data_IF_303051474447
#
_entry.id   IF_303051474447
#
_cell.length_a   1.000
_cell.length_b   1.000
_cell.length_c   1.000
_cell.angle_alpha   90.00
_cell.angle_beta   90.00
_cell.angle_gamma   90.00
#
_symmetry.space_group_name_H-M   'P 1'
#
loop_
_entity.id
_entity.type
_entity.pdbx_description
1 polymer ?
#
# COMPACT_ATOMS: atom_id res chain seq x y z
N UNK A 1 36.70 -7.23 26.05
CA UNK A 1 35.71 -5.99 26.33
C UNK A 1 34.04 -6.39 25.98
N UNK A 2 34.80 -6.58 24.43
CA UNK A 2 33.37 -6.71 23.16
C UNK A 2 32.36 -8.00 23.84
N UNK A 3 32.54 -9.00 24.14
CA UNK A 3 32.31 -10.62 24.61
C UNK A 3 30.75 -10.16 25.13
N UNK A 4 30.66 -9.49 26.41
CA UNK A 4 29.80 -9.38 27.31
C UNK A 4 28.65 -8.31 26.57
N UNK A 5 28.80 -7.80 25.54
CA UNK A 5 28.18 -7.04 25.33
C UNK A 5 27.58 -7.55 23.64
N UNK A 6 28.22 -8.34 23.17
CA UNK A 6 27.64 -9.43 21.91
C UNK A 6 26.74 -10.17 22.65
N UNK A 7 26.96 -10.76 23.52
CA UNK A 7 26.18 -11.62 24.70
C UNK A 7 24.44 -11.28 24.95
N UNK A 8 24.85 -9.52 25.75
CA UNK A 8 23.40 -9.55 26.13
C UNK A 8 23.06 -8.70 24.60
N UNK A 9 23.49 -8.25 23.95
CA UNK A 9 22.96 -7.57 22.29
C UNK A 9 21.91 -9.21 21.59
N UNK A 10 22.75 -9.87 21.77
CA UNK A 10 22.22 -11.67 20.72
C UNK A 10 20.98 -11.99 21.60
N UNK A 11 21.11 -12.16 23.31
CA UNK A 11 19.85 -12.34 23.72
C UNK A 11 18.50 -11.53 23.75
N UNK A 12 18.59 -9.80 23.83
CA UNK A 12 17.80 -9.34 23.33
C UNK A 12 17.58 -9.25 21.36
N UNK A 13 18.30 -9.60 20.85
CA UNK A 13 17.67 -9.91 19.29
C UNK A 13 17.16 -11.18 19.22
N UNK A 14 17.59 -11.97 20.26
CA UNK A 14 16.38 -13.18 20.18
C UNK A 14 15.34 -12.86 20.98
N UNK A 15 15.28 -12.27 22.21
CA UNK A 15 13.99 -12.09 22.53
C UNK A 15 12.75 -11.52 21.77
N UNK A 16 13.51 -10.07 20.90
CA UNK A 16 12.90 -9.40 20.27
C UNK A 16 11.98 -10.41 19.23
N UNK A 17 13.03 -10.72 18.09
CA UNK A 17 12.55 -11.73 17.36
C UNK A 17 11.44 -12.29 18.05
N UNK A 18 11.48 -13.39 19.04
CA UNK A 18 10.67 -14.53 19.44
C UNK A 18 9.09 -13.88 20.02
N UNK A 19 9.62 -12.46 20.64
CA UNK A 19 8.50 -11.51 20.81
C UNK A 19 7.46 -11.17 19.55
N UNK A 20 7.96 -10.53 18.03
CA UNK A 20 7.83 -10.66 16.98
C UNK A 20 6.74 -11.49 16.21
N UNK A 21 7.46 -12.79 16.38
CA UNK A 21 6.90 -14.14 15.68
C UNK A 21 6.05 -14.06 16.82
N UNK A 22 5.55 -14.41 18.04
CA UNK A 22 4.67 -14.74 18.59
C UNK A 22 3.58 -13.68 18.87
N UNK A 23 3.49 -12.62 18.64
CA UNK A 23 2.70 -11.43 17.95
C UNK A 23 2.05 -11.11 16.61
N UNK A 24 2.28 -11.86 15.51
CA UNK A 24 2.54 -12.66 14.04
C UNK A 24 1.45 -13.64 14.36
N UNK A 25 2.02 -14.91 15.18
CA UNK A 25 0.85 -15.85 15.45
C UNK A 25 -0.32 -15.44 16.01
N UNK A 26 -0.12 -14.89 16.91
CA UNK A 26 -1.30 -14.89 17.60
C UNK A 26 -2.83 -13.48 16.87
N UNK A 27 -2.10 -13.04 16.33
CA UNK A 27 -2.75 -11.70 15.46
C UNK A 27 -3.54 -12.87 14.22
N UNK A 28 -2.51 -13.77 13.74
CA UNK A 28 -3.27 -14.23 12.58
C UNK A 28 -4.24 -15.20 13.35
N UNK A 29 -3.92 -15.85 14.22
CA UNK A 29 -5.05 -16.71 15.03
C UNK A 29 -6.57 -16.17 15.56
N UNK A 30 -6.71 -14.57 15.44
CA UNK A 30 -7.55 -13.82 16.19
C UNK A 30 -8.15 -13.30 15.04
N UNK A 31 -7.60 -13.00 13.69
CA UNK A 31 -8.14 -12.40 12.57
C UNK A 31 -8.88 -13.68 12.06
N UNK A 32 -10.23 -13.93 11.86
CA UNK A 32 -11.05 -14.65 10.52
C UNK A 32 -10.68 -14.20 9.45
N UNK A 33 -10.01 -14.64 8.69
CA UNK A 33 -9.46 -14.62 7.37
C UNK A 33 -8.14 -14.22 7.36
N UNK A 34 -7.48 -13.45 8.08
CA UNK A 34 -6.07 -12.97 7.72
C UNK A 34 -5.26 -14.25 7.49
N UNK A 35 -4.96 -14.88 6.30
CA UNK A 35 -3.40 -15.69 6.17
C UNK A 35 -2.50 -14.31 5.84
N UNK A 36 -1.63 -14.52 6.92
CA UNK A 36 -0.23 -14.10 6.49
C UNK A 36 0.47 -14.56 5.66
N UNK A 37 0.34 -14.07 4.42
CA UNK A 37 1.60 -14.67 3.55
C UNK A 37 2.93 -14.77 4.30
N UNK A 38 3.71 -16.37 3.76
CA UNK A 38 5.05 -16.13 4.53
C UNK A 38 6.09 -15.58 4.09
N UNK A 39 6.07 -14.83 2.77
CA UNK A 39 7.12 -13.53 2.12
C UNK A 39 7.10 -12.71 2.85
N UNK A 40 5.51 -12.16 3.08
CA UNK A 40 5.66 -11.08 4.02
C UNK A 40 6.02 -11.03 5.91
N UNK A 41 5.66 -12.50 5.97
CA UNK A 41 6.69 -12.42 7.50
C UNK A 41 8.11 -12.87 7.03
N UNK A 42 8.29 -13.20 5.87
CA UNK A 42 9.85 -13.04 6.02
C UNK A 42 10.83 -11.75 5.44
N UNK A 43 10.39 -11.01 5.20
CA UNK A 43 10.49 -9.72 4.95
C UNK A 43 10.58 -8.79 6.16
N UNK A 44 9.43 -9.00 6.94
CA UNK A 44 9.47 -8.15 8.24
C UNK A 44 10.36 -8.48 9.11
N UNK A 45 10.59 -9.78 9.32
CA UNK A 45 12.01 -10.66 10.03
C UNK A 45 13.32 -9.63 9.69
N UNK A 46 13.46 -9.95 8.51
CA UNK A 46 14.71 -9.63 7.29
C UNK A 46 14.86 -8.40 7.87
N UNK A 47 13.83 -7.55 7.52
CA UNK A 47 14.19 -5.98 7.74
C UNK A 47 14.81 -5.90 9.17
N UNK A 48 13.74 -6.35 10.42
CA UNK A 48 14.16 -6.58 11.70
C UNK A 48 15.66 -7.01 12.00
N UNK A 49 15.78 -8.15 11.68
CA UNK A 49 17.49 -8.55 11.76
C UNK A 49 18.29 -7.37 11.07
N UNK A 50 18.31 -6.81 10.06
CA UNK A 50 19.28 -6.15 9.69
C UNK A 50 19.54 -4.79 10.24
N UNK A 51 18.42 -4.03 10.95
CA UNK A 51 18.29 -3.06 11.39
C UNK A 51 18.86 -2.97 13.25
N UNK A 52 18.32 -4.37 13.85
CA UNK A 52 19.29 -4.80 15.00
C UNK A 52 20.98 -4.93 15.03
N UNK A 53 21.11 -5.83 13.60
CA UNK A 53 22.60 -5.90 12.90
C UNK A 53 23.57 -4.52 12.86
N UNK A 54 22.75 -4.03 12.18
CA UNK A 54 23.21 -2.10 11.89
C UNK A 54 24.04 -1.74 14.07
N UNK A 55 22.55 -1.57 14.37
CA UNK A 55 22.43 -1.41 16.24
C UNK A 55 23.41 -2.16 16.51
N UNK A 56 23.91 -3.31 16.27
CA UNK A 56 25.03 -3.75 17.45
C UNK A 56 26.31 -3.49 16.52
N UNK A 57 26.99 -3.41 15.12
CA UNK A 57 28.00 -2.44 14.60
C UNK A 57 28.17 -1.26 15.32
N UNK A 58 27.08 -0.25 15.11
CA UNK A 58 27.21 1.36 16.03
C UNK A 58 27.33 0.85 17.24
N UNK A 59 26.87 -0.10 18.04
CA UNK A 59 27.33 0.25 19.65
C UNK A 59 28.21 -0.52 20.10
N UNK A 60 28.97 -1.31 18.90
CA UNK A 60 30.39 -1.77 19.12
C UNK A 60 31.49 -0.61 18.68
N UNK A 61 31.22 -0.50 17.99
CA UNK A 61 32.06 1.24 17.85
C UNK A 61 31.97 2.38 18.63
N UNK A 62 30.77 2.72 18.82
CA UNK A 62 30.83 3.47 19.98
C UNK A 62 31.45 2.98 21.53
N UNK A 63 31.31 1.86 21.36
CA UNK A 63 31.68 1.31 23.15
C UNK A 63 30.20 1.33 24.75
N UNK A 64 29.25 1.52 23.68
CA UNK A 64 28.00 1.79 24.40
C UNK A 64 27.09 0.94 24.20
N UNK A 65 26.34 0.10 25.53
CA UNK A 65 25.30 -0.80 25.43
C UNK A 65 23.87 -0.40 24.67
N UNK A 66 23.74 1.06 25.05
CA UNK A 66 22.07 1.86 24.85
C UNK A 66 22.59 2.47 23.35
N UNK A 67 23.61 2.57 22.26
CA UNK A 67 23.41 3.06 21.15
C UNK A 67 22.76 1.63 20.44
N UNK A 68 22.81 0.25 20.76
CA UNK A 68 22.53 -0.63 19.41
C UNK A 68 20.59 -0.74 19.30
N UNK A 69 20.11 -0.60 20.66
CA UNK A 69 18.62 -0.48 20.43
C UNK A 69 18.09 0.79 19.95
N UNK A 70 18.85 2.14 20.35
CA UNK A 70 18.61 3.48 20.05
C UNK A 70 18.76 3.54 18.50
N UNK A 71 19.63 2.63 17.63
CA UNK A 71 20.57 3.03 16.48
C UNK A 71 19.66 1.88 15.60
N UNK A 72 18.83 0.48 16.06
CA UNK A 72 18.27 -0.19 15.65
C UNK A 72 16.99 0.29 15.50
N UNK A 73 16.58 1.05 16.11
CA UNK A 73 14.90 1.40 16.39
C UNK A 73 14.75 3.00 15.02
N UNK A 74 16.07 3.71 15.39
CA UNK A 74 16.02 4.79 14.53
C UNK A 74 16.55 4.38 12.61
N UNK A 75 17.20 3.08 12.35
CA UNK A 75 17.03 2.75 11.28
C UNK A 75 15.87 1.98 11.24
N UNK A 76 14.88 1.64 11.43
CA UNK A 76 13.54 0.88 11.47
C UNK A 76 12.93 2.43 11.13
N UNK A 77 12.90 2.77 12.09
CA UNK A 77 11.92 4.08 11.70
C UNK A 77 12.19 5.61 11.24
N UNK A 78 13.52 5.78 11.24
CA UNK A 78 13.70 7.19 10.60
C UNK A 78 12.95 6.97 8.93
N UNK A 79 13.16 6.21 8.15
CA UNK A 79 12.77 5.40 6.76
C UNK A 79 11.00 6.06 6.39
N UNK A 80 10.68 5.78 7.98
CA UNK A 80 8.84 5.86 7.72
C UNK A 80 9.01 7.92 7.82
N UNK A 81 9.70 8.54 8.50
CA UNK A 81 9.62 9.73 8.69
C UNK A 81 10.20 11.13 7.94
N UNK A 82 11.52 10.41 7.04
CA UNK A 82 11.94 10.91 6.45
C UNK A 82 12.59 10.51 5.03
N UNK A 83 12.15 8.98 4.89
CA UNK A 83 12.25 8.07 3.66
C UNK A 83 11.49 9.24 2.78
N UNK A 84 10.33 9.59 2.39
CA UNK A 84 10.33 10.72 1.62
C UNK A 84 10.95 11.95 0.64
N UNK A 85 12.30 11.70 1.39
CA UNK A 85 13.09 13.28 0.99
C UNK A 85 14.70 12.40 0.61
N UNK A 86 14.64 11.00 0.85
CA UNK A 86 15.70 10.51 0.03
C UNK A 86 15.27 8.79 -0.29
N UNK A 87 13.83 8.83 -1.52
CA UNK A 87 13.55 8.23 -1.92
C UNK A 87 14.21 6.21 -1.24
N UNK A 88 14.32 6.26 0.16
CA UNK A 88 14.72 5.32 0.81
C UNK A 88 13.38 4.46 1.51
N UNK A 89 12.29 5.50 1.53
CA UNK A 89 11.21 4.99 2.87
C UNK A 89 11.06 4.01 2.70
N UNK A 90 10.84 2.79 1.40
CA UNK A 90 10.30 1.48 1.46
C UNK A 90 11.38 0.51 2.02
N UNK A 91 12.83 0.86 2.08
CA UNK A 91 14.07 0.02 2.35
C UNK A 91 14.15 -0.54 3.55
N UNK A 92 13.22 -0.19 5.19
CA UNK A 92 13.07 -0.88 5.60
C UNK A 92 11.93 -0.73 6.25
N UNK A 93 10.73 -0.57 6.00
CA UNK A 93 9.22 -0.55 6.00
C UNK A 93 8.94 -2.61 5.67
N UNK A 94 8.63 -2.94 6.63
CA UNK A 94 7.96 -3.90 7.13
C UNK A 94 6.86 -4.11 6.99
N UNK A 95 6.43 -4.24 5.31
CA UNK A 95 4.97 -4.26 4.86
C UNK A 95 4.42 -2.68 4.99
N UNK A 96 5.52 -2.25 3.57
CA UNK A 96 4.58 -1.23 2.75
C UNK A 96 2.96 -1.82 2.42
N UNK A 97 2.37 -1.34 3.20
CA UNK A 97 0.78 -1.09 3.18
C UNK A 97 0.26 -2.55 3.30
N UNK A 98 -0.18 -3.10 4.42
CA UNK A 98 -0.41 -4.38 4.98
C UNK A 98 -2.09 -4.43 4.80
N UNK A 99 -2.72 -3.43 4.17
CA UNK A 99 -3.98 -4.18 3.75
C UNK A 99 -3.76 -5.03 2.33
N UNK A 100 -4.45 -6.13 2.76
CA UNK A 100 -5.33 -6.55 1.38
C UNK A 100 -5.93 -5.22 0.44
N UNK A 101 -5.09 -4.65 -0.28
CA UNK A 101 -6.05 -4.17 -1.11
C UNK A 101 -6.16 -5.58 -2.26
N UNK A 102 -7.20 -6.01 -2.40
CA UNK A 102 -7.82 -6.97 -3.36
C UNK A 102 -7.26 -7.03 -4.40
N UNK A 103 -7.30 -8.41 -5.39
CA UNK A 103 -7.08 -8.32 -6.56
C UNK A 103 -4.91 -7.88 -6.93
N UNK A 104 -4.65 -7.66 -6.03
CA UNK A 104 -3.06 -7.11 -5.85
C UNK A 104 -2.05 -8.08 -4.63
N UNK A 105 -1.34 -8.82 -5.28
CA UNK A 105 -0.19 -9.75 -4.43
C UNK A 105 0.76 -8.88 -4.17
N UNK A 106 1.93 -9.38 -3.22
CA UNK A 106 3.27 -8.73 -3.44
C UNK A 106 4.12 -9.31 -4.36
N UNK A 107 4.73 -8.07 -5.55
CA UNK A 107 5.49 -8.76 -6.51
C UNK A 107 6.61 -9.78 -5.67
N UNK A 108 6.79 -10.54 -6.49
CA UNK A 108 7.57 -11.95 -6.07
C UNK A 108 9.23 -11.31 -6.38
N UNK A 109 9.45 -10.23 -7.12
CA UNK A 109 10.65 -9.53 -7.33
C UNK A 109 11.01 -8.63 -6.58
N UNK A 110 10.38 -7.45 -6.46
CA UNK A 110 10.37 -7.63 -5.22
C UNK A 110 10.71 -7.38 -3.78
N UNK A 111 9.68 -8.54 -3.59
CA UNK A 111 9.97 -9.55 -2.13
C UNK A 111 11.37 -9.55 -2.37
N UNK A 112 11.94 -10.58 -3.30
CA UNK A 112 12.92 -11.30 -3.15
C UNK A 112 14.41 -10.27 -3.08
N UNK A 113 14.50 -9.32 -4.32
CA UNK A 113 15.31 -8.14 -3.73
C UNK A 113 15.11 -7.42 -2.37
N UNK A 114 14.19 -7.36 -2.12
CA UNK A 114 13.98 -6.63 -0.08
C UNK A 114 15.03 -7.72 0.63
N UNK A 115 14.47 -9.46 0.62
CA UNK A 115 14.89 -10.17 1.52
C UNK A 115 16.40 -10.25 1.09
N UNK A 116 16.80 -10.20 0.20
CA UNK A 116 18.17 -10.20 -0.33
C UNK A 116 19.32 -8.69 0.32
N UNK A 117 18.38 -8.13 0.10
CA UNK A 117 19.30 -6.37 0.19
C UNK A 117 19.43 -6.59 1.78
N UNK A 118 18.38 -7.10 2.73
CA UNK A 118 18.03 -7.22 4.18
C UNK A 118 18.79 -8.29 4.43
N UNK A 119 19.38 -9.32 4.15
CA UNK A 119 19.77 -10.54 4.11
C UNK A 119 21.73 -9.69 4.19
N UNK A 120 21.61 -9.18 2.66
CA UNK A 120 23.34 -8.67 2.42
C UNK A 120 23.87 -7.72 3.47
N UNK A 121 22.86 -7.07 4.19
CA UNK A 121 23.30 -6.27 4.88
C UNK A 121 23.40 -6.58 6.58
N UNK A 122 22.41 -7.56 6.59
CA UNK A 122 22.70 -8.13 8.01
C UNK A 122 24.34 -9.38 7.94
N UNK A 123 23.57 -9.83 6.90
CA UNK A 123 25.49 -10.62 6.40
C UNK A 123 26.60 -9.37 6.93
N UNK A 124 26.59 -8.24 6.06
CA UNK A 124 27.76 -7.52 6.51
C UNK A 124 28.09 -6.64 7.81
N UNK A 125 26.70 -6.61 8.21
CA UNK A 125 26.66 -5.97 9.85
C UNK A 125 27.37 -7.32 10.77
N UNK A 126 27.01 -8.43 10.83
CA UNK A 126 27.18 -9.80 11.38
C UNK A 126 28.85 -10.11 11.03
N UNK A 127 29.27 -9.95 9.78
CA UNK A 127 30.74 -10.41 9.45
C UNK A 127 32.01 -8.94 9.95
N UNK A 128 31.49 -7.58 10.04
CA UNK A 128 32.14 -6.61 10.70
C UNK A 128 32.21 -6.54 12.17
N UNK A 129 31.06 -6.57 12.58
CA UNK A 129 31.30 -7.45 14.56
C UNK A 129 32.41 -8.62 14.80
N UNK A 130 32.05 -9.84 13.82
CA UNK A 130 32.76 -10.95 13.98
C UNK A 130 34.31 -10.76 13.66
N UNK A 131 34.76 -9.24 12.91
CA UNK A 131 36.00 -9.00 12.09
C UNK A 131 36.44 -8.10 13.45
N UNK A 132 35.25 -7.27 14.26
CA UNK A 132 35.68 -6.35 15.23
C UNK A 132 36.29 -7.02 16.59
N UNK A 133 35.76 -8.40 16.80
CA UNK A 133 35.73 -9.19 17.69
C UNK A 133 37.20 -10.17 17.63
N UNK A 134 38.07 -10.50 16.49
CA UNK A 134 39.24 -11.07 16.20
C UNK A 134 40.11 -10.20 16.34
N UNK A 135 41.70 -10.78 16.41
CA UNK A 135 42.71 -9.83 16.13
C UNK A 135 43.23 -9.35 14.77
N UNK A 136 43.91 -7.83 14.73
CA UNK A 136 43.99 -7.16 13.28
C UNK A 136 44.66 -8.69 12.54
N UNK A 137 44.17 -8.64 11.25
CA UNK A 137 44.62 -9.18 10.16
C UNK A 137 44.33 -8.37 8.66
N UNK A 138 45.67 -8.51 7.85
CA UNK A 138 45.68 -7.91 6.47
C UNK A 138 43.61 -8.66 5.60
N UNK A 139 43.24 -9.93 6.28
CA UNK A 139 42.53 -9.90 5.77
C UNK A 139 40.87 -9.02 5.92
N UNK A 140 41.31 -8.49 6.86
CA UNK A 140 40.01 -7.91 7.60
C UNK A 140 39.47 -6.51 6.57
N UNK A 141 40.62 -5.74 6.15
CA UNK A 141 40.08 -5.10 5.05
C UNK A 141 39.37 -5.40 3.68
N UNK A 142 40.01 -6.39 2.96
CA UNK A 142 38.92 -7.22 1.97
C UNK A 142 37.83 -7.73 2.65
N UNK A 143 37.30 -8.13 3.85
CA UNK A 143 36.03 -8.80 4.02
C UNK A 143 35.15 -7.63 4.11
N UNK A 144 35.73 -6.52 4.80
CA UNK A 144 35.11 -5.05 4.94
C UNK A 144 34.88 -4.14 3.42
N UNK A 145 35.47 -4.37 2.69
CA UNK A 145 35.42 -4.10 1.52
C UNK A 145 34.60 -4.68 0.64
N UNK A 146 34.96 -6.23 0.32
CA UNK A 146 33.63 -7.38 -0.16
C UNK A 146 32.61 -6.83 0.29
N UNK A 147 32.15 -6.48 1.29
CA UNK A 147 30.68 -6.38 2.18
C UNK A 147 30.57 -5.65 1.89
N UNK A 148 30.78 -4.11 1.85
CA UNK A 148 30.76 -2.74 0.89
C UNK A 148 29.87 -3.08 -0.64
N UNK A 149 30.76 -3.83 -1.01
CA UNK A 149 30.25 -3.66 -2.37
C UNK A 149 29.13 -4.82 -2.64
N UNK A 150 28.75 -6.07 -1.90
CA UNK A 150 27.93 -6.39 -1.81
C UNK A 150 26.80 -6.24 -1.59
N UNK A 151 26.49 -4.88 -0.57
CA UNK A 151 25.22 -4.11 -0.32
C UNK A 151 25.13 -2.89 -0.90
N UNK A 152 25.81 -2.36 -2.04
CA UNK A 152 25.79 -1.24 -2.97
C UNK A 152 25.22 -2.55 -4.07
N UNK A 153 25.40 -3.50 -4.46
CA UNK A 153 24.85 -4.06 -5.59
C UNK A 153 23.81 -4.82 -5.31
N UNK A 154 23.38 -5.38 -4.24
CA UNK A 154 21.93 -5.76 -3.83
C UNK A 154 20.83 -4.69 -3.47
N UNK A 155 21.36 -3.40 -3.32
CA UNK A 155 20.84 -2.40 -2.99
C UNK A 155 20.85 -1.71 -4.76
N UNK A 156 21.85 -1.57 -5.51
CA UNK A 156 21.32 -1.13 -6.92
C UNK A 156 20.35 -2.24 -7.40
N UNK A 157 20.23 -3.38 -7.17
CA UNK A 157 19.20 -3.91 -7.71
C UNK A 157 17.91 -4.03 -7.18
N UNK A 158 17.75 -3.80 -6.08
CA UNK A 158 16.46 -3.25 -5.36
C UNK A 158 16.21 -1.77 -5.87
N UNK A 159 17.01 -0.87 -6.11
CA UNK A 159 16.63 0.38 -6.84
C UNK A 159 15.87 -0.01 -8.13
N UNK A 160 16.88 -0.40 -9.13
CA UNK A 160 16.53 -1.18 -10.31
C UNK A 160 14.86 -2.45 -10.66
N UNK A 161 14.22 -2.68 -9.23
CA UNK A 161 13.25 -3.13 -9.37
C UNK A 161 12.06 -2.49 -9.08
N UNK A 162 12.47 -0.92 -8.52
CA UNK A 162 11.09 -0.01 -8.85
C UNK A 162 10.21 -0.07 -7.84
N UNK A 163 10.95 -0.50 -6.37
CA UNK A 163 10.33 -1.14 -5.27
C UNK A 163 8.49 0.21 -4.74
N UNK A 164 8.86 0.99 -5.53
CA UNK A 164 7.73 2.68 -5.66
C UNK A 164 6.69 1.71 -6.11
N UNK A 165 6.93 1.55 -7.50
CA UNK A 165 6.05 1.79 -8.54
C UNK A 165 5.52 0.24 -8.87
N UNK A 166 6.77 -1.18 -8.52
CA UNK A 166 6.36 -2.35 -8.78
C UNK A 166 6.29 -3.37 -7.41
N UNK A 167 5.57 -2.88 -6.26
CA UNK A 167 5.08 -3.33 -4.94
C UNK A 167 4.13 -4.14 -5.04
N UNK A 168 3.30 -4.47 -6.09
CA UNK A 168 2.16 -4.89 -6.48
C UNK A 168 2.13 -5.49 -8.05
N UNK A 169 1.98 -6.62 -8.11
CA UNK A 169 1.31 -7.20 -8.91
C UNK A 169 -0.19 -7.57 -9.01
N UNK A 170 -1.34 -7.84 -10.20
CA UNK A 170 -2.35 -8.30 -10.16
C UNK A 170 -2.66 -9.45 -9.84
N UNK A 171 -2.99 -9.89 -9.11
CA UNK A 171 -3.29 -11.48 -8.81
C UNK A 171 -4.73 -11.89 -9.78
N UNK A 172 -3.86 -12.87 -10.35
CA UNK A 172 -4.78 -13.61 -11.71
C UNK A 172 -5.67 -14.76 -10.94
N UNK A 173 -6.42 -14.15 -10.17
CA UNK A 173 -7.31 -14.47 -9.20
C UNK A 173 -8.81 -14.83 -10.39
N UNK A 174 -9.59 -15.96 -10.64
CA UNK A 174 -10.77 -15.54 -11.28
C UNK A 174 -12.20 -14.66 -10.62
N UNK A 175 -12.12 -13.46 -10.99
CA UNK A 175 -12.90 -12.84 -10.28
C UNK A 175 -14.41 -13.36 -9.68
N UNK A 176 -14.86 -12.94 -8.72
CA UNK A 176 -16.32 -13.19 -8.24
C UNK A 176 -16.92 -12.25 -7.83
N UNK A 177 -18.12 -11.66 -8.99
CA UNK A 177 -19.25 -11.06 -9.05
C UNK A 177 -19.99 -11.26 -8.53
N UNK A 178 -20.60 -10.33 -7.28
CA UNK A 178 -21.82 -9.90 -7.09
C UNK A 178 -22.42 -9.01 -7.67
N UNK A 179 -24.00 -9.31 -7.55
CA UNK A 179 -24.95 -8.39 -8.18
C UNK A 179 -25.98 -8.15 -7.10
N UNK A 180 -26.37 -6.80 -7.49
CA UNK A 180 -27.57 -6.19 -6.39
C UNK A 180 -28.33 -6.76 -6.24
N UNK A 181 -29.42 -6.75 -5.80
CA UNK A 181 -31.05 -7.59 -5.43
C UNK A 181 -31.53 -7.10 -6.41
N UNK A 182 -31.63 -5.95 -6.73
CA UNK A 182 -32.63 -5.54 -7.81
C UNK A 182 -32.01 -6.20 -9.56
N UNK A 183 -30.39 -6.71 -9.26
CA UNK A 183 -29.98 -7.28 -10.86
C UNK A 183 -29.08 -6.11 -11.50
N UNK A 184 -29.58 -4.80 -10.96
CA UNK A 184 -28.83 -3.63 -11.74
C UNK A 184 -27.45 -3.16 -11.73
N UNK A 185 -26.78 -3.28 -10.57
CA UNK A 185 -25.16 -3.22 -10.37
C UNK A 185 -24.57 -4.32 -9.94
N UNK A 186 -23.31 -4.73 -10.78
CA UNK A 186 -22.18 -5.91 -10.87
C UNK A 186 -21.15 -5.94 -9.93
N UNK A 187 -20.80 -6.01 -8.75
CA UNK A 187 -19.13 -5.54 -8.42
C UNK A 187 -18.72 -7.06 -8.39
N UNK A 188 -17.32 -7.02 -9.07
CA UNK A 188 -16.64 -7.84 -9.34
C UNK A 188 -14.96 -7.61 -8.98
N UNK A 189 -14.37 -8.47 -8.03
CA UNK A 189 -13.06 -8.98 -7.52
C UNK A 189 -12.40 -9.92 -6.92
N UNK A 190 -11.42 -10.21 -5.98
CA UNK A 190 -11.29 -10.89 -5.40
C UNK A 190 -12.20 -11.98 -4.78
N UNK A 191 -11.71 -13.59 -5.11
CA UNK A 191 -13.13 -14.23 -3.97
C UNK A 191 -12.78 -14.23 -2.39
N UNK A 192 -11.67 -13.74 -1.82
CA UNK A 192 -11.54 -13.79 -0.49
C UNK A 192 -12.05 -12.61 -0.10
N UNK A 193 -12.69 -11.41 -0.78
CA UNK A 193 -13.50 -10.15 -0.16
C UNK A 193 -14.84 -10.38 -0.74
N UNK A 194 -15.46 -11.42 -1.27
CA UNK A 194 -16.76 -11.42 -1.47
C UNK A 194 -17.94 -11.15 -0.97
N UNK A 195 -17.43 -11.55 0.30
CA UNK A 195 -18.85 -10.73 1.37
C UNK A 195 -18.84 -8.83 1.44
N UNK A 196 -17.80 -8.55 0.66
CA UNK A 196 -17.62 -7.07 0.97
C UNK A 196 -18.19 -6.69 -0.39
N UNK A 197 -17.82 -7.52 -1.78
CA UNK A 197 -18.83 -6.72 -3.18
C UNK A 197 -20.18 -7.24 -2.78
N UNK A 198 -20.95 -8.01 -2.25
CA UNK A 198 -22.51 -8.18 -1.85
C UNK A 198 -22.58 -6.52 -1.27
N UNK A 199 -22.10 -6.22 -0.02
CA UNK A 199 -22.73 -5.08 0.28
C UNK A 199 -22.03 -3.83 -0.75
N UNK A 200 -21.36 -3.62 -1.15
CA UNK A 200 -21.21 -2.71 -2.17
C UNK A 200 -22.18 -2.56 -3.58
N UNK A 201 -22.39 -3.47 -4.03
CA UNK A 201 -23.10 -3.98 -5.04
C UNK A 201 -24.51 -3.55 -4.74
N UNK A 202 -25.09 -3.62 -2.99
CA UNK A 202 -26.57 -3.00 -2.56
C UNK A 202 -26.39 -1.12 -2.17
N UNK A 203 -25.20 -1.06 -1.65
CA UNK A 203 -24.87 0.50 -1.52
C UNK A 203 -24.58 1.35 -2.57
N UNK A 204 -24.05 0.77 -3.83
CA UNK A 204 -24.15 1.83 -4.65
C UNK A 204 -25.26 1.72 -6.04
N UNK A 205 -25.88 0.45 -5.63
CA UNK A 205 -27.30 0.17 -6.33
C UNK A 205 -28.59 1.46 -5.68
N UNK A 206 -28.32 1.58 -4.26
CA UNK A 206 -29.13 2.48 -3.58
C UNK A 206 -28.88 4.08 -4.25
N UNK A 207 -27.59 3.88 -4.24
CA UNK A 207 -26.96 5.50 -4.46
C UNK A 207 -27.31 5.74 -6.04
N UNK A 208 -26.91 4.83 -6.99
CA UNK A 208 -27.30 4.83 -8.54
C UNK A 208 -28.97 4.96 -8.85
N UNK A 209 -29.35 4.50 -7.94
CA UNK A 209 -30.86 4.84 -7.98
C UNK A 209 -31.35 6.17 -7.59
N UNK A 210 -31.00 6.54 -6.79
CA UNK A 210 -30.77 8.28 -5.91
C UNK A 210 -30.21 9.20 -7.09
N UNK A 211 -28.74 9.30 -7.67
CA UNK A 211 -28.49 9.60 -8.98
C UNK A 211 -29.27 9.76 -10.45
N UNK A 212 -30.10 8.37 -10.32
CA UNK A 212 -30.76 8.45 -11.73
C UNK A 212 -32.17 8.84 -12.17
N UNK A 213 -32.95 9.75 -10.55
CA UNK A 213 -33.72 10.74 -9.91
C UNK A 213 -33.18 12.21 -10.43
N UNK A 214 -31.62 12.22 -10.30
CA UNK A 214 -31.28 13.74 -11.02
C UNK A 214 -30.97 13.65 -12.39
N UNK A 215 -30.88 12.40 -13.05
CA UNK A 215 -30.64 12.76 -14.52
C UNK A 215 -28.62 12.31 -14.89
N UNK A 216 -28.69 11.68 -13.86
CA UNK A 216 -27.13 11.15 -13.51
C UNK A 216 -27.16 9.67 -13.80
N UNK A 217 -25.59 9.15 -14.72
CA UNK A 217 -26.21 7.99 -15.09
C UNK A 217 -24.41 7.36 -14.85
N UNK A 218 -24.97 6.07 -13.88
CA UNK A 218 -23.42 5.61 -13.36
C UNK A 218 -23.11 4.33 -14.14
N UNK A 219 -22.16 3.93 -13.57
CA UNK A 219 -21.62 2.66 -14.24
C UNK A 219 -22.83 1.56 -13.82
N UNK A 220 -23.03 0.65 -14.65
CA UNK A 220 -23.72 -0.95 -13.84
C UNK A 220 -22.55 -1.55 -13.48
N UNK A 221 -21.27 -1.84 -13.69
CA UNK A 221 -20.55 -2.57 -13.31
C UNK A 221 -19.23 -2.27 -13.00
N UNK A 222 -18.58 -2.42 -11.55
CA UNK A 222 -17.48 -1.91 -10.69
C UNK A 222 -16.63 -3.03 -10.60
N UNK A 223 -15.30 -3.12 -10.80
CA UNK A 223 -14.10 -3.96 -10.47
C UNK A 223 -13.03 -3.35 -9.52
N UNK A 224 -12.55 -3.79 -8.85
CA UNK A 224 -10.89 -3.29 -8.34
C UNK A 224 -10.21 -2.98 -8.85
N UNK A 225 -9.83 -1.87 -9.00
CA UNK A 225 -8.90 -1.58 -10.02
C UNK A 225 -7.55 -1.57 -8.84
N UNK A 226 -7.02 -2.86 -8.91
CA UNK A 226 -5.70 -2.27 -8.07
C UNK A 226 -4.48 -1.19 -8.93
N UNK A 227 -3.30 -0.87 -8.55
CA UNK A 227 -2.53 0.00 -9.56
C UNK A 227 -2.21 -1.01 -10.61
N UNK A 228 -2.31 -0.01 -11.30
CA UNK A 228 -2.31 0.09 -13.02
C UNK A 228 -3.37 -0.78 -13.53
N UNK A 229 -4.37 -0.98 -13.21
CA UNK A 229 -5.19 -1.67 -14.41
C UNK A 229 -6.12 -0.88 -15.18
N UNK A 230 -5.97 -0.84 -16.38
CA UNK A 230 -7.17 -0.11 -17.49
C UNK A 230 -7.95 -1.27 -17.24
N UNK A 231 -9.17 -0.26 -16.70
CA UNK A 231 -10.64 -1.25 -17.28
C UNK A 231 -11.30 -0.73 -18.30
N UNK A 232 -12.20 -1.69 -18.67
CA UNK A 232 -12.67 -1.03 -19.75
C UNK A 232 -13.41 -0.46 -19.93
N UNK A 233 -14.23 0.53 -20.29
CA UNK A 233 -14.78 2.06 -19.99
C UNK A 233 -16.11 2.21 -19.93
N UNK A 234 -16.39 0.98 -19.64
CA UNK A 234 -17.70 0.56 -19.54
C UNK A 234 -17.85 -0.21 -17.86
N UNK A 235 -16.55 0.24 -17.00
CA UNK A 235 -16.76 -0.55 -15.76
C UNK A 235 -15.86 0.12 -15.16
N UNK A 236 -16.56 0.98 -13.83
CA UNK A 236 -16.21 1.72 -12.90
C UNK A 236 -15.16 0.96 -11.78
N UNK A 237 -14.38 1.64 -11.11
CA UNK A 237 -13.45 1.65 -10.12
C UNK A 237 -13.90 1.53 -8.96
N UNK A 238 -14.14 0.54 -8.10
CA UNK A 238 -14.35 0.26 -6.81
C UNK A 238 -12.95 0.50 -6.11
N UNK A 239 -13.24 1.84 -5.12
CA UNK A 239 -12.17 1.94 -3.83
C UNK A 239 -13.38 2.13 -3.09
N UNK A 240 -12.75 1.04 -2.39
CA UNK A 240 -13.06 0.53 -0.39
C UNK A 240 -12.22 0.29 0.38
N UNK A 241 -11.89 1.17 1.46
CA UNK A 241 -11.57 1.23 2.55
C UNK A 241 -11.86 -0.25 3.79
N UNK A 242 -11.29 -1.10 2.97
CA UNK A 242 -11.76 -2.67 4.47
C UNK A 242 -12.03 -2.00 5.92
N UNK A 243 -11.20 -0.98 6.31
CA UNK A 243 -11.79 -0.41 7.68
C UNK A 243 -12.93 -0.16 7.88
N UNK A 244 -13.62 0.46 6.89
CA UNK A 244 -14.73 1.85 7.01
C UNK A 244 -16.47 0.77 6.54
N UNK A 245 -16.06 -0.55 6.68
CA UNK A 245 -17.44 -1.33 6.31
C UNK A 245 -17.90 -1.42 7.54
N UNK A 246 -19.25 -1.26 7.91
CA UNK A 246 -20.02 -1.48 8.49
C UNK A 246 -20.72 -2.68 8.15
N UNK A 247 -21.20 -3.69 9.43
CA UNK A 247 -21.70 -5.12 9.38
C UNK A 247 -23.34 -4.84 7.87
N UNK A 248 -23.31 -3.44 7.88
CA UNK A 248 -24.59 -3.25 6.81
C UNK A 248 -24.41 -2.46 5.51
N UNK A 249 -23.27 -1.98 5.58
CA UNK A 249 -23.30 -0.61 4.42
C UNK A 249 -21.55 -0.74 4.16
N UNK A 250 -21.38 0.05 2.87
CA UNK A 250 -20.32 0.66 2.86
C UNK A 250 -20.18 1.94 3.13
N UNK A 251 -19.03 2.73 3.37
CA UNK A 251 -18.95 4.29 3.83
C UNK A 251 -19.60 5.36 2.59
N UNK A 252 -20.46 6.31 2.94
CA UNK A 252 -20.30 7.45 1.72
C UNK A 252 -19.57 7.98 1.09
N UNK A 253 -18.35 7.77 1.85
CA UNK A 253 -17.14 8.30 1.27
C UNK A 253 -16.61 7.32 0.33
N UNK A 254 -16.78 5.91 0.42
CA UNK A 254 -16.18 4.47 -0.28
C UNK A 254 -16.93 4.75 -1.83
N UNK A 255 -18.48 4.73 -1.44
CA UNK A 255 -19.48 4.96 -2.55
C UNK A 255 -19.05 6.56 -3.62
N UNK A 256 -19.44 7.28 -2.84
CA UNK A 256 -18.67 8.74 -3.45
C UNK A 256 -17.35 8.38 -4.48
N UNK A 257 -16.47 7.65 -3.68
CA UNK A 257 -15.18 7.87 -4.66
C UNK A 257 -15.59 6.82 -5.50
N UNK A 258 -16.52 5.35 -5.52
CA UNK A 258 -16.26 4.35 -6.65
C UNK A 258 -17.09 5.43 -7.85
N UNK A 259 -18.32 6.05 -7.46
CA UNK A 259 -18.73 6.72 -8.46
C UNK A 259 -18.50 7.66 -9.35
N UNK A 260 -17.58 8.69 -8.68
CA UNK A 260 -16.58 9.82 -8.81
C UNK A 260 -15.35 9.27 -9.86
N UNK A 261 -14.48 8.25 -9.80
CA UNK A 261 -13.75 7.71 -10.22
C UNK A 261 -13.58 7.46 -12.01
N UNK A 262 -13.06 7.92 -12.68
CA UNK A 262 -12.58 7.88 -13.58
C UNK A 262 -12.37 6.57 -14.56
N UNK A 263 -13.64 6.09 -15.14
CA UNK A 263 -13.43 4.66 -15.71
C UNK A 263 -12.23 4.12 -16.67
N UNK A 264 -12.30 5.76 -17.53
CA UNK A 264 -11.36 5.56 -18.26
C UNK A 264 -10.32 6.20 -18.67
N UNK A 265 -9.83 7.23 -17.91
CA UNK A 265 -8.25 8.38 -18.01
C UNK A 265 -7.23 8.14 -17.44
N UNK A 266 -6.61 6.77 -18.21
CA UNK A 266 -5.18 6.99 -17.60
C UNK A 266 -4.81 8.53 -17.24
N UNK A 267 -4.79 9.69 -17.95
CA UNK A 267 -4.39 11.10 -17.87
C UNK A 267 -3.96 11.12 -16.22
N UNK A 268 -5.56 10.82 -15.24
CA UNK A 268 -5.87 11.24 -14.15
C UNK A 268 -5.00 10.60 -13.11
N UNK A 269 -4.50 9.48 -13.90
CA UNK A 269 -3.97 8.65 -12.95
C UNK A 269 -1.77 8.62 -13.16
N UNK A 270 -1.65 9.50 -13.99
CA UNK A 270 -0.35 10.10 -14.22
C UNK A 270 0.56 10.53 -13.03
N UNK A 271 1.91 10.82 -12.89
CA UNK A 271 2.59 11.21 -12.16
C UNK A 271 2.35 12.49 -11.83
N UNK A 272 1.73 13.29 -12.54
CA UNK A 272 1.17 14.72 -13.03
C UNK A 272 -0.27 14.92 -13.46
N UNK A 273 -1.31 14.34 -12.69
CA UNK A 273 -2.42 14.70 -13.16
C UNK A 273 -2.90 15.88 -13.24
N UNK A 274 -3.37 16.75 -14.28
CA UNK A 274 -3.50 18.16 -14.99
C UNK A 274 -4.84 18.97 -13.84
N UNK A 275 -4.24 20.05 -12.54
CA UNK A 275 -5.18 19.82 -11.64
C UNK A 275 -6.26 20.27 -11.95
N UNK A 276 -6.88 21.16 -12.98
CA UNK A 276 -8.07 21.41 -13.46
C UNK A 276 -9.21 20.09 -13.48
N UNK A 277 -8.73 19.14 -14.02
CA UNK A 277 -9.60 17.75 -13.95
C UNK A 277 -9.92 17.38 -12.64
N UNK A 278 -8.75 17.20 -11.98
CA UNK A 278 -8.72 16.85 -10.14
C UNK A 278 -9.85 17.88 -9.50
N UNK A 279 -9.92 19.05 -9.74
CA UNK A 279 -10.77 19.98 -9.10
C UNK A 279 -12.50 19.71 -9.70
N UNK A 280 -12.45 19.51 -11.46
CA UNK A 280 -13.92 19.11 -11.69
C UNK A 280 -13.98 17.93 -10.73
N UNK A 281 -13.15 16.89 -10.70
CA UNK A 281 -13.50 15.54 -10.12
C UNK A 281 -14.13 15.98 -8.93
N UNK A 282 -13.36 16.38 -7.98
CA UNK A 282 -13.24 17.09 -6.45
C UNK A 282 -14.84 17.71 -6.31
N UNK A 283 -15.10 18.36 -7.23
CA UNK A 283 -16.47 19.22 -7.51
C UNK A 283 -17.53 18.17 -7.76
N UNK A 284 -17.55 17.32 -8.11
CA UNK A 284 -18.52 16.21 -8.31
C UNK A 284 -18.51 15.28 -7.48
N UNK A 285 -17.70 15.18 -6.62
CA UNK A 285 -17.60 14.44 -5.55
C UNK A 285 -17.87 15.35 -4.36
N UNK A 286 -18.07 16.30 -4.23
CA UNK A 286 -19.18 17.28 -2.90
C UNK A 286 -20.26 17.14 -3.74
N UNK A 287 -21.12 17.17 -4.88
CA UNK A 287 -22.26 17.28 -4.96
C UNK A 287 -22.56 15.41 -4.78
N UNK A 288 -22.03 14.81 -5.23
CA UNK A 288 -23.04 13.56 -5.16
C UNK A 288 -23.02 13.20 -3.54
N UNK A 289 -21.61 13.80 -2.57
CA UNK A 289 -21.90 13.86 -1.34
C UNK A 289 -22.97 13.99 -0.49
N UNK A 290 -23.44 15.33 -0.96
CA UNK A 290 -24.31 16.09 -0.63
C UNK A 290 -26.33 15.61 -1.17
N UNK A 291 -25.67 14.93 -2.21
CA UNK A 291 -27.05 14.59 -2.82
C UNK A 291 -27.30 12.89 -2.37
N UNK A 292 -26.18 12.34 -2.16
CA UNK A 292 -26.44 11.29 -1.02
C UNK A 292 -26.59 11.24 0.16
N UNK A 293 -26.16 12.36 0.94
CA UNK A 293 -26.84 12.97 2.45
C UNK A 293 -28.40 13.90 1.89
N UNK A 294 -29.10 13.89 1.46
CA UNK A 294 -29.56 14.49 1.08
C UNK A 294 -30.28 16.06 1.09
N UNK A 295 -29.05 16.53 0.85
CA UNK A 295 -28.81 18.14 1.00
C UNK A 295 -29.75 18.57 -0.57
N UNK A 296 -30.38 19.46 -0.39
CA UNK A 296 -31.20 20.15 -1.35
C UNK A 296 -30.05 21.02 -2.52
N UNK A 297 -30.21 20.53 -3.91
CA UNK A 297 -29.50 20.90 -4.89
C UNK A 297 -29.99 21.46 -5.51
N UNK A 298 -29.43 22.82 -6.67
CA UNK A 298 -30.10 23.41 -7.35
C UNK A 298 -30.58 22.97 -8.70
N UNK A 299 -31.46 22.89 -9.92
CA UNK A 299 -31.37 21.76 -11.00
C UNK A 299 -30.46 22.30 -11.84
N UNK A 300 -29.57 23.48 -12.08
CA UNK A 300 -28.74 23.69 -12.64
C UNK A 300 -26.83 23.18 -12.16
N UNK A 301 -27.03 22.87 -10.75
CA UNK A 301 -26.33 21.45 -10.54
C UNK A 301 -26.04 20.51 -11.14
N UNK A 302 -27.52 19.63 -10.91
CA UNK A 302 -27.73 18.21 -11.16
C UNK A 302 -27.31 18.43 -12.84
N UNK A 303 -27.81 19.11 -13.84
CA UNK A 303 -27.33 19.34 -14.71
C UNK A 303 -25.38 19.14 -15.45
N UNK A 304 -24.67 20.01 -14.43
CA UNK A 304 -23.67 20.41 -14.46
C UNK A 304 -22.95 18.85 -14.35
N UNK A 305 -23.47 18.36 -13.19
CA UNK A 305 -22.73 17.28 -12.23
C UNK A 305 -22.85 16.02 -13.73
N UNK A 306 -24.36 15.51 -14.31
CA UNK A 306 -24.75 14.83 -15.44
C UNK A 306 -23.55 15.53 -16.16
N UNK A 307 -23.18 16.23 -17.21
CA UNK A 307 -22.11 16.81 -17.69
C UNK A 307 -20.94 16.54 -17.24
N UNK A 308 -20.73 16.25 -16.22
CA UNK A 308 -19.23 16.09 -16.14
C UNK A 308 -19.12 14.08 -15.90
N UNK A 309 -20.14 13.95 -15.78
CA UNK A 309 -19.95 12.66 -15.40
C UNK A 309 -19.93 11.45 -16.65
N UNK A 310 -20.20 12.97 -17.67
CA UNK A 310 -20.54 12.05 -19.01
C UNK A 310 -18.84 12.25 -20.01
N UNK A 311 -18.59 13.49 -19.11
CA UNK A 311 -17.30 14.11 -19.50
C UNK A 311 -16.09 12.91 -19.07
N UNK A 312 -16.01 12.51 -17.81
CA UNK A 312 -15.28 11.45 -17.58
C UNK A 312 -15.43 10.26 -17.93
N UNK A 313 -16.55 9.58 -18.51
CA UNK A 313 -16.61 8.62 -18.92
C UNK A 313 -16.32 8.24 -20.48
N UNK A 314 -15.95 9.28 -21.56
CA UNK A 314 -15.72 9.44 -22.43
C UNK A 314 -14.13 10.13 -22.20
N UNK A 315 -13.42 9.98 -21.25
CA UNK A 315 -12.13 10.27 -21.78
C UNK A 315 -11.37 11.92 -22.38
N UNK A 316 -12.55 12.63 -22.60
CA UNK A 316 -12.34 13.51 -23.57
C UNK A 316 -11.09 14.74 -23.37
N UNK A 317 -10.11 14.73 -24.04
CA UNK A 317 -9.28 15.48 -23.85
C UNK A 317 -9.80 16.87 -24.09
N UNK A 318 -10.87 17.27 -25.20
CA UNK A 318 -11.25 18.09 -24.49
C UNK A 318 -11.75 18.70 -23.35
N UNK A 319 -11.29 20.35 -23.08
CA UNK A 319 -11.58 20.76 -21.50
C UNK A 319 -12.17 20.85 -20.78
N UNK A 320 -12.06 20.11 -19.16
CA UNK A 320 -13.24 19.87 -18.40
C UNK A 320 -14.41 20.85 -18.08
N UNK A 321 -15.72 20.36 -18.18
CA UNK A 321 -16.61 21.05 -17.74
C UNK A 321 -16.39 22.43 -17.04
N UNK A 322 -16.37 23.50 -16.86
CA UNK A 322 -16.34 24.63 -16.27
C UNK A 322 -17.67 24.87 -15.29
N UNK A 323 -17.57 24.43 -13.93
CA UNK A 323 -18.81 24.87 -12.65
C UNK A 323 -18.29 24.57 -11.42
N UNK A 324 -18.52 25.47 -10.64
CA UNK A 324 -18.63 25.51 -9.08
C UNK A 324 -19.65 25.46 -8.52
N UNK A 325 -19.57 24.00 -8.03
CA UNK A 325 -20.51 23.34 -7.22
C UNK A 325 -20.09 24.01 -5.65
N UNK A 326 -21.24 24.70 -4.71
CA UNK A 326 -20.81 25.75 -3.32
C UNK A 326 -21.86 24.95 -2.68
N UNK A 327 -21.63 24.34 -1.78
CA UNK A 327 -22.99 23.82 -0.55
C UNK A 327 -23.78 24.83 -0.22
#
# INVERSE_FOLDING_TARGET
MYLGTVIVWFGAVVAWLAGVVAAIVVTAQRADGFSLEPALAATALTTLLAAASLGAVAGILWDHVVVAPLVALAVYLLPLTLGQVIEVRDLFLAGGATGTLAGTAPNPVVTATHLLVHGAISLMALLVIWVQCRPRSAARSSVVVGSVILVAVALGAYLAAEPVKSARVNTPSANVCEVSSSGAVEVCGAPETRALYSVAAESLDGAIQQLAERGVVAASRYEEAGNGRVLDPEVGILAVDTVAVSAADIGVDDVVAALVAPRACPFLYDEEPPAEHLDVQATLAAWVYDVLGGVPTEPGDDRAASETMRWLASCSPAGAPAWTYLP
#
